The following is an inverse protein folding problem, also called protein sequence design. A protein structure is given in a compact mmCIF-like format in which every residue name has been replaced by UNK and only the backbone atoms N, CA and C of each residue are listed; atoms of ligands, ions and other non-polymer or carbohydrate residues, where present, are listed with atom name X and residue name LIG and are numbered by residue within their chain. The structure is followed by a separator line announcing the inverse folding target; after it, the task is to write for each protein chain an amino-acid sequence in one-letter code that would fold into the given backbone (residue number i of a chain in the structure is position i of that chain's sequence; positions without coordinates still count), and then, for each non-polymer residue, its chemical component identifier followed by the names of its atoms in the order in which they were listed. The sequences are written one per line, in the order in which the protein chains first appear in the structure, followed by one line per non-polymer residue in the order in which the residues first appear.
data_IF_500194996977
#
_entry.id   IF_500194996977
#
_cell.length_a   1.000
_cell.length_b   1.000
_cell.length_c   1.000
_cell.angle_alpha   90.00
_cell.angle_beta   90.00
_cell.angle_gamma   90.00
#
_symmetry.space_group_name_H-M   'P 1'
#
loop_
_entity.id
_entity.type
_entity.pdbx_description
1 polymer ?
#
# COMPACT_ATOMS: atom_id res chain seq x y z
N UNK A 1 -16.03 8.23 -13.30
CA UNK A 1 -15.63 7.09 -12.85
C UNK A 1 -14.57 6.18 -13.23
N UNK A 2 -14.38 5.65 -11.86
CA UNK A 2 -13.02 4.53 -11.91
C UNK A 2 -12.59 3.93 -13.14
N UNK A 3 -11.85 4.52 -13.85
CA UNK A 3 -11.63 3.88 -14.97
C UNK A 3 -10.31 2.78 -14.78
N UNK A 4 -11.07 1.42 -15.37
CA UNK A 4 -10.02 0.40 -14.99
C UNK A 4 -9.76 -0.68 -13.72
N UNK A 5 -10.95 -0.26 -12.95
CA UNK A 5 -11.17 -1.45 -11.87
C UNK A 5 -12.19 -2.50 -11.93
N UNK A 6 -13.31 -2.33 -12.72
CA UNK A 6 -14.22 -2.93 -13.60
C UNK A 6 -12.95 -3.87 -14.20
N UNK A 7 -12.07 -4.26 -14.57
CA UNK A 7 -11.17 -5.01 -15.46
C UNK A 7 -10.19 -5.87 -14.87
N UNK A 8 -10.24 -5.61 -12.95
CA UNK A 8 -9.42 -6.53 -12.42
C UNK A 8 -9.66 -7.87 -12.57
N UNK A 9 -8.90 -8.94 -13.16
CA UNK A 9 -8.85 -10.21 -12.64
C UNK A 9 -8.63 -10.47 -11.83
N UNK A 10 -9.43 -10.90 -10.47
CA UNK A 10 -9.42 -11.38 -9.18
C UNK A 10 -8.84 -12.43 -9.08
N UNK A 11 -9.07 -13.62 -10.30
CA UNK A 11 -8.34 -15.07 -10.33
C UNK A 11 -7.05 -14.66 -10.43
N UNK A 12 -6.36 -13.84 -11.09
CA UNK A 12 -5.31 -14.35 -11.27
C UNK A 12 -4.25 -14.34 -10.21
N UNK A 13 -3.50 -15.15 -9.91
CA UNK A 13 -2.65 -16.06 -9.08
C UNK A 13 -1.92 -14.59 -8.07
N UNK A 14 -1.30 -13.68 -8.98
CA UNK A 14 -0.47 -12.37 -8.17
C UNK A 14 -1.80 -11.84 -7.25
N UNK A 15 -2.73 -11.50 -7.88
CA UNK A 15 -3.97 -11.39 -6.84
C UNK A 15 -4.72 -11.58 -6.13
N UNK A 16 -3.98 -13.03 -5.78
CA UNK A 16 -4.53 -13.58 -4.15
C UNK A 16 -4.77 -13.24 -3.40
N UNK A 17 -3.71 -12.91 -2.39
CA UNK A 17 -3.29 -12.06 -1.27
C UNK A 17 -4.11 -10.72 -1.49
N UNK A 18 -4.68 -10.05 -2.29
CA UNK A 18 -5.72 -8.96 -2.51
C UNK A 18 -6.79 -9.29 -2.38
N UNK A 19 -7.21 -10.30 -2.78
CA UNK A 19 -8.48 -10.23 -3.24
C UNK A 19 -9.92 -9.96 -2.28
N UNK A 20 -10.06 -10.95 -0.59
CA UNK A 20 -10.09 -10.82 0.22
C UNK A 20 -10.79 -9.59 0.30
N UNK A 21 -9.90 -8.30 0.28
CA UNK A 21 -10.47 -7.00 1.22
C UNK A 21 -10.88 -6.08 -0.72
N UNK A 22 -10.18 -6.31 -1.51
CA UNK A 22 -9.84 -5.67 -3.28
C UNK A 22 -10.95 -5.86 -3.80
N UNK A 23 -11.48 -7.18 -3.98
CA UNK A 23 -12.99 -7.41 -4.77
C UNK A 23 -13.85 -6.76 -4.10
N UNK A 24 -14.11 -6.68 -2.62
CA UNK A 24 -15.37 -5.91 -2.27
C UNK A 24 -15.57 -4.51 -2.09
N UNK A 25 -14.28 -4.13 -2.18
CA UNK A 25 -14.18 -2.57 -2.51
C UNK A 25 -13.90 -2.45 -3.88
N UNK A 26 -13.65 -2.83 -4.77
CA UNK A 26 -13.97 -3.02 -6.57
C UNK A 26 -15.19 -3.03 -7.04
N UNK A 27 -16.23 -3.61 -5.97
CA UNK A 27 -17.26 -4.31 -6.40
C UNK A 27 -18.22 -2.83 -5.87
N UNK A 28 -17.97 -2.47 -4.63
CA UNK A 28 -18.72 -1.08 -4.32
C UNK A 28 -18.29 -0.30 -5.25
N UNK A 29 -17.21 0.32 -5.89
CA UNK A 29 -16.99 1.22 -6.59
C UNK A 29 -17.67 1.15 -8.06
N UNK A 30 -17.74 -0.28 -7.83
CA UNK A 30 -19.00 -1.02 -9.27
C UNK A 30 -19.95 0.00 -9.67
N UNK A 31 -20.71 0.00 -8.38
CA UNK A 31 -21.95 0.72 -7.74
C UNK A 31 -21.93 1.58 -7.45
N UNK A 32 -20.74 2.65 -8.23
CA UNK A 32 -20.86 4.34 -7.76
C UNK A 32 -20.34 5.06 -6.60
N UNK A 33 -19.67 4.22 -5.53
CA UNK A 33 -19.27 5.04 -4.16
C UNK A 33 -17.62 4.74 -5.01
N UNK A 34 -17.58 5.93 -4.56
CA UNK A 34 -15.77 6.70 -4.56
C UNK A 34 -15.20 5.73 -3.88
N UNK A 35 -13.82 5.90 -4.87
CA UNK A 35 -12.92 4.52 -3.66
C UNK A 35 -12.21 4.94 -2.56
N UNK A 36 -12.34 6.10 -2.47
CA UNK A 36 -11.92 6.64 -0.81
C UNK A 36 -13.35 6.33 -0.04
N UNK A 37 -14.35 6.14 -0.16
CA UNK A 37 -15.75 5.82 0.76
C UNK A 37 -15.57 4.28 0.97
N UNK A 38 -15.52 3.72 -0.29
CA UNK A 38 -15.24 2.11 -0.10
C UNK A 38 -13.81 1.79 0.80
N UNK A 39 -12.60 2.53 0.87
CA UNK A 39 -11.68 1.93 1.61
C UNK A 39 -12.08 2.18 2.85
N UNK A 40 -12.77 3.57 3.09
CA UNK A 40 -13.07 3.80 4.63
C UNK A 40 -13.74 2.52 5.20
N UNK A 41 -14.72 2.20 4.26
CA UNK A 41 -15.70 1.16 4.62
C UNK A 41 -15.04 -0.35 5.02
N UNK A 42 -14.61 -0.43 4.64
CA UNK A 42 -13.12 -1.29 4.50
C UNK A 42 -12.83 -1.06 5.70
N UNK A 43 -11.74 -0.30 5.78
CA UNK A 43 -10.86 -0.36 6.73
C UNK A 43 -11.79 0.36 8.25
N UNK A 44 -12.97 0.50 8.29
CA UNK A 44 -14.03 0.34 9.27
C UNK A 44 -14.02 -1.15 9.97
N UNK A 45 -14.58 -1.97 8.87
CA UNK A 45 -14.44 -3.78 9.55
C UNK A 45 -13.23 -3.80 9.68
N UNK A 46 -12.11 -4.19 9.04
CA UNK A 46 -10.66 -4.12 9.96
C UNK A 46 -10.46 -3.62 11.24
N UNK A 47 -11.08 -2.38 11.43
CA UNK A 47 -11.24 -1.86 12.91
C UNK A 47 -12.06 -2.76 13.79
N UNK A 48 -13.12 -2.94 12.92
CA UNK A 48 -13.87 -3.91 14.09
C UNK A 48 -13.77 -5.74 14.27
N UNK A 49 -12.90 -5.77 13.23
CA UNK A 49 -12.34 -6.78 13.46
C UNK A 49 -11.37 -6.93 14.39
N UNK A 50 -9.87 -6.23 14.63
CA UNK A 50 -9.10 -6.35 15.29
C UNK A 50 -9.34 -5.57 16.89
N UNK A 51 -10.76 -5.01 17.04
CA UNK A 51 -10.83 -5.05 17.95
C UNK A 51 -11.56 -6.14 18.75
N UNK A 52 -12.59 -6.83 18.29
CA UNK A 52 -12.91 -8.16 18.60
C UNK A 52 -12.17 -9.68 18.89
N UNK A 53 -10.94 -9.01 18.30
CA UNK A 53 -9.68 -10.16 18.69
C UNK A 53 -9.48 -9.29 19.60
N UNK A 54 -8.99 -10.74 20.63
CA UNK A 54 -9.02 -10.94 22.40
C UNK A 54 -6.76 -10.70 21.46
N UNK A 55 -6.43 -9.32 21.31
CA UNK A 55 -5.11 -9.34 20.75
C UNK A 55 -4.29 -9.27 22.07
N UNK A 56 -3.68 -10.52 22.62
CA UNK A 56 -3.14 -10.71 23.64
C UNK A 56 -1.85 -9.61 23.70
N UNK A 57 -1.26 -9.88 24.69
CA UNK A 57 0.41 -8.91 25.04
C UNK A 57 1.14 -9.05 23.71
N UNK A 58 0.63 -9.09 22.91
CA UNK A 58 2.02 -9.36 21.54
C UNK A 58 2.29 -8.06 21.42
N UNK A 59 2.97 -7.46 21.56
CA UNK A 59 3.68 -5.69 20.80
C UNK A 59 3.32 -5.35 19.31
N UNK A 60 3.42 -6.34 18.69
CA UNK A 60 3.26 -6.99 16.94
C UNK A 60 1.17 -6.32 16.66
N UNK A 61 0.53 -6.99 17.67
CA UNK A 61 -0.63 -7.11 17.24
C UNK A 61 -1.13 -5.77 17.89
N UNK A 62 -0.65 -5.07 18.84
CA UNK A 62 -0.89 -3.80 19.43
C UNK A 62 -0.61 -2.39 18.43
N UNK A 63 0.78 -2.72 17.98
CA UNK A 63 1.03 -1.88 16.97
C UNK A 63 0.15 -1.59 15.48
N UNK A 64 0.17 -2.95 15.27
CA UNK A 64 -0.92 -2.83 14.11
C UNK A 64 -2.07 -2.23 13.83
N UNK A 65 -2.87 -2.75 15.10
CA UNK A 65 -4.35 -1.79 15.48
C UNK A 65 -3.93 -0.73 15.88
N UNK A 66 -2.60 -0.04 16.32
CA UNK A 66 -2.81 1.24 16.72
C UNK A 66 -2.37 2.18 15.34
N UNK A 67 -1.54 1.56 14.05
CA UNK A 67 -1.34 1.88 12.83
C UNK A 67 -2.40 2.26 11.89
N UNK A 68 -3.46 0.88 12.45
CA UNK A 68 -4.82 1.01 11.60
C UNK A 68 -5.47 1.98 11.92
N UNK A 69 -6.17 2.27 13.21
CA UNK A 69 -7.09 3.00 13.75
C UNK A 69 -6.59 4.65 13.85
N UNK A 70 -5.48 5.16 13.57
CA UNK A 70 -5.14 6.35 13.01
C UNK A 70 -5.04 6.83 11.53
N UNK A 71 -5.40 5.91 10.38
CA UNK A 71 -5.91 6.32 9.00
C UNK A 71 -6.99 6.33 8.89
N UNK A 72 -7.42 7.51 7.75
CA UNK A 72 -8.99 7.52 7.38
C UNK A 72 -8.02 7.62 5.54
N UNK A 73 -8.66 7.60 4.64
CA UNK A 73 -9.05 8.10 3.41
C UNK A 73 -10.17 9.07 3.13
N UNK A 74 -9.16 10.23 2.40
CA UNK A 74 -9.69 11.60 2.05
C UNK A 74 -9.91 12.01 0.54
N UNK A 75 -10.82 12.31 -0.07
CA UNK A 75 -11.04 12.99 -0.89
C UNK A 75 -9.70 13.41 -1.45
N UNK A 76 -9.06 13.68 -3.00
CA UNK A 76 -8.16 14.04 -3.21
C UNK A 76 -8.30 15.87 -2.89
N UNK A 77 -9.43 16.21 -3.17
CA UNK A 77 -9.95 17.66 -3.13
C UNK A 77 -8.98 18.28 -1.01
N UNK A 78 -9.46 17.28 -0.53
CA UNK A 78 -8.97 17.89 0.88
C UNK A 78 -6.89 17.95 1.16
N UNK A 79 -6.20 17.74 0.24
CA UNK A 79 -4.82 17.84 -0.09
C UNK A 79 -4.69 19.65 -0.24
N UNK A 80 -4.25 20.33 0.38
CA UNK A 80 -3.94 21.38 0.24
C UNK A 80 -3.19 21.80 -1.22
N UNK A 81 -3.31 22.73 -2.21
CA UNK A 81 -2.71 23.21 -3.22
C UNK A 81 -1.15 23.49 -2.59
N UNK A 82 -0.15 22.91 -3.41
CA UNK A 82 1.49 23.47 -2.99
C UNK A 82 1.90 22.70 -1.90
N UNK A 83 0.99 21.49 -1.33
CA UNK A 83 1.14 21.04 0.19
C UNK A 83 1.92 19.02 -1.07
N UNK A 84 2.82 19.17 0.34
CA UNK A 84 3.23 18.08 -0.46
C UNK A 84 2.55 16.56 0.28
N UNK A 85 1.90 15.39 -0.91
CA UNK A 85 1.21 14.80 -0.01
C UNK A 85 1.52 14.20 0.97
N UNK A 86 3.05 13.16 1.15
CA UNK A 86 3.16 12.48 1.69
C UNK A 86 3.16 13.55 3.03
N UNK A 87 3.90 14.68 3.15
CA UNK A 87 3.88 15.81 4.46
C UNK A 87 2.22 15.90 5.18
N UNK A 88 1.34 16.12 4.30
CA UNK A 88 -0.21 15.26 4.40
C UNK A 88 -0.21 14.81 5.22
N UNK A 89 -0.20 13.46 4.89
CA UNK A 89 -0.31 12.52 5.40
C UNK A 89 0.25 12.27 6.54
N UNK A 90 1.33 12.56 6.74
CA UNK A 90 2.32 12.64 8.02
C UNK A 90 1.75 13.15 8.93
N UNK A 91 1.11 14.50 8.91
CA UNK A 91 0.56 15.65 9.83
C UNK A 91 -0.96 15.31 10.04
N UNK A 92 -1.79 14.75 9.33
CA UNK A 92 -3.35 14.41 9.90
C UNK A 92 -3.57 13.09 9.70
N UNK A 93 -2.81 11.85 9.08
CA UNK A 93 -3.16 10.61 8.81
C UNK A 93 -3.76 10.37 8.34
N UNK A 94 -4.17 11.46 6.70
CA UNK A 94 -5.21 11.47 6.33
C UNK A 94 -4.58 11.02 4.64
N UNK A 95 -4.84 9.77 4.15
CA UNK A 95 -4.54 9.54 2.79
C UNK A 95 -5.52 10.25 1.59
N UNK A 96 -5.25 10.97 0.81
CA UNK A 96 -5.42 11.96 0.20
C UNK A 96 -6.05 10.66 -1.55
N UNK A 97 -7.07 10.46 -1.90
CA UNK A 97 -7.31 9.59 -2.50
C UNK A 97 -8.60 9.75 -3.75
N UNK A 98 -7.78 9.63 -5.28
CA UNK A 98 -8.38 9.99 -6.13
C UNK A 98 -9.56 8.16 -6.94
N UNK A 99 -10.57 9.06 -7.15
CA UNK A 99 -11.37 7.23 -8.38
C UNK A 99 -10.16 6.88 -9.07
N UNK A 100 -9.24 5.64 -9.14
CA UNK A 100 -8.63 5.08 -10.25
C UNK A 100 -7.70 4.16 -9.49
N UNK A 101 -7.00 3.18 -10.32
CA UNK A 101 -6.57 1.93 -10.03
C UNK A 101 -5.34 2.33 -9.02
N UNK A 102 -4.21 3.26 -9.51
CA UNK A 102 -3.11 3.89 -8.88
C UNK A 102 -3.69 3.63 -7.45
N UNK A 103 -4.63 4.58 -6.99
CA UNK A 103 -4.67 4.88 -5.48
C UNK A 103 -5.57 4.09 -4.40
N UNK A 104 -6.29 3.57 -6.01
CA UNK A 104 -7.20 2.04 -5.31
C UNK A 104 -5.50 0.75 -4.74
N UNK A 105 -5.27 0.45 -5.24
CA UNK A 105 -3.92 -0.22 -4.97
C UNK A 105 -3.35 0.38 -4.01
N UNK A 106 -2.86 1.87 -3.68
CA UNK A 106 -2.31 2.51 -2.85
C UNK A 106 -2.63 2.36 -2.05
N UNK A 107 -4.29 2.45 -1.88
CA UNK A 107 -5.14 1.90 -0.26
C UNK A 107 -5.18 0.71 0.04
N UNK A 108 -5.01 0.08 -0.95
CA UNK A 108 -5.04 -1.64 -0.40
C UNK A 108 -4.08 -2.06 0.36
N UNK A 109 -2.92 -1.20 -0.28
CA UNK A 109 -1.24 -1.23 0.88
C UNK A 109 -1.26 -0.79 1.82
N UNK A 110 -2.13 0.41 2.04
CA UNK A 110 -2.36 0.79 3.74
C UNK A 110 -3.19 0.05 4.43
N UNK A 111 -4.05 -0.80 3.62
CA UNK A 111 -4.66 -1.66 4.23
C UNK A 111 -4.22 -2.80 4.86
N UNK A 112 -3.37 -3.38 3.76
CA UNK A 112 -2.63 -4.71 3.95
C UNK A 112 -1.26 -4.45 5.31
N UNK A 113 0.00 -3.52 4.83
CA UNK A 113 0.73 -3.09 5.10
C UNK A 113 0.88 -1.78 5.86
N UNK A 114 0.21 -1.76 6.83
CA UNK A 114 0.18 0.06 7.55
C UNK A 114 1.34 -0.06 8.26
N UNK A 115 1.67 -0.31 8.90
CA UNK A 115 3.03 -0.59 9.61
C UNK A 115 4.05 -0.04 8.55
N UNK A 116 3.98 -0.61 7.47
CA UNK A 116 5.57 -0.20 6.62
C UNK A 116 5.12 0.64 5.97
N UNK A 117 3.71 0.99 5.41
CA UNK A 117 3.39 2.17 4.83
C UNK A 117 3.55 3.71 5.84
N UNK A 118 3.51 3.43 7.31
CA UNK A 118 3.60 4.90 8.05
C UNK A 118 5.12 4.81 8.08
N UNK A 119 5.83 3.82 8.25
CA UNK A 119 7.33 3.96 7.87
C UNK A 119 8.04 4.59 7.08
N UNK A 120 7.66 4.46 5.87
CA UNK A 120 7.88 4.69 4.57
C UNK A 120 7.28 6.14 4.49
N UNK A 121 6.37 6.50 4.74
CA UNK A 121 5.45 8.04 4.68
C UNK A 121 6.60 8.56 5.85
N UNK A 122 6.49 8.33 7.04
CA UNK A 122 7.62 9.21 8.19
C UNK A 122 9.12 9.38 7.36
N UNK A 123 9.83 8.42 6.90
CA UNK A 123 11.03 8.58 5.86
C UNK A 123 11.38 9.82 5.20
N UNK A 124 9.81 9.88 4.73
CA UNK A 124 9.27 10.67 3.03
C UNK A 124 9.45 12.10 4.04
N UNK A 125 8.45 12.17 4.77
CA UNK A 125 7.82 13.58 5.62
C UNK A 125 9.22 13.98 6.26
N UNK A 126 10.29 13.07 6.92
CA UNK A 126 11.36 13.80 7.85
C UNK A 126 12.12 14.11 6.60
N UNK A 127 12.29 13.51 4.88
CA UNK A 127 13.34 13.73 4.11
C UNK A 127 13.12 15.45 3.52
N UNK A 128 11.58 15.36 3.29
CA UNK A 128 10.25 16.94 3.25
C UNK A 128 10.81 17.98 3.88
N UNK A 129 10.96 17.66 5.08
CA UNK A 129 11.19 18.52 6.69
C UNK A 129 12.86 19.22 6.51
N UNK A 130 14.06 18.52 6.12
CA UNK A 130 14.80 18.64 6.30
C UNK A 130 15.27 18.60 4.73
N UNK A 131 15.05 19.24 3.38
CA UNK A 131 15.36 19.53 2.77
C UNK A 131 14.47 20.66 1.96
N UNK A 132 13.30 20.80 2.69
CA UNK A 132 11.93 20.97 1.73
C UNK A 132 11.31 20.43 0.46
N UNK A 133 10.15 20.98 0.34
CA UNK A 133 10.19 20.72 -1.30
C UNK A 133 10.72 21.32 -2.65
N UNK A 134 11.67 20.69 -2.86
CA UNK A 134 12.43 21.22 -4.02
C UNK A 134 11.88 20.26 -5.51
N UNK A 135 12.24 21.44 -6.40
CA UNK A 135 12.47 20.68 -7.90
C UNK A 135 12.75 19.04 -7.87
N UNK A 136 13.63 18.66 -7.54
CA UNK A 136 14.12 17.78 -7.04
C UNK A 136 13.90 16.72 -6.06
N UNK A 137 13.73 15.71 -6.39
CA UNK A 137 13.48 14.74 -5.31
C UNK A 137 14.80 14.11 -4.73
N UNK A 138 15.10 14.51 -3.57
CA UNK A 138 16.31 14.33 -2.95
C UNK A 138 16.71 12.12 -3.24
N UNK A 139 17.47 11.54 -2.86
CA UNK A 139 18.29 10.30 -3.30
C UNK A 139 16.85 9.24 -2.21
N UNK A 140 16.74 9.69 -1.20
CA UNK A 140 16.29 9.20 -0.04
C UNK A 140 14.92 8.86 -0.53
N UNK A 141 14.03 10.07 -0.78
CA UNK A 141 12.63 10.48 -1.17
C UNK A 141 12.76 9.35 -2.68
N UNK A 142 13.42 9.79 -3.54
CA UNK A 142 13.90 8.59 -5.33
C UNK A 142 13.24 7.34 -4.24
N UNK A 143 14.70 6.74 -3.75
CA UNK A 143 14.92 5.17 -3.34
C UNK A 143 13.21 5.04 -2.47
N UNK A 144 12.84 5.78 -1.37
CA UNK A 144 11.77 5.53 -1.21
C UNK A 144 10.43 4.93 -1.89
N UNK A 145 10.58 6.20 -2.78
CA UNK A 145 8.98 6.06 -3.76
C UNK A 145 9.36 4.71 -4.71
N UNK A 146 10.42 4.57 -5.17
CA UNK A 146 10.98 3.38 -5.90
C UNK A 146 10.26 1.93 -5.18
N UNK A 147 11.05 1.52 -3.77
CA UNK A 147 10.12 0.88 -2.78
C UNK A 147 8.91 0.87 -3.23
N UNK A 148 8.22 1.76 -2.61
CA UNK A 148 7.01 1.78 -2.39
C UNK A 148 5.75 2.05 -3.48
N UNK A 149 6.26 1.81 -4.90
CA UNK A 149 5.93 1.37 -5.84
C UNK A 149 5.98 0.36 -6.75
N UNK A 150 7.25 0.29 -6.40
CA UNK A 150 7.64 -1.25 -7.37
C UNK A 150 8.72 -2.09 -6.93
N UNK A 151 8.40 -2.03 -5.30
CA UNK A 151 9.15 -3.59 -4.48
C UNK A 151 8.38 -4.59 -4.77
N UNK A 152 8.88 -5.83 -4.22
CA UNK A 152 8.19 -7.28 -4.54
C UNK A 152 9.19 -7.78 -3.45
N UNK A 153 8.62 -8.01 -2.44
CA UNK A 153 8.51 -9.31 -1.52
C UNK A 153 9.09 -10.61 -2.05
N UNK A 154 10.34 -11.12 -1.73
CA UNK A 154 9.97 -12.36 -2.60
C UNK A 154 10.93 -13.32 -1.55
N UNK A 155 10.33 -14.43 -1.05
CA UNK A 155 11.06 -15.75 -0.47
C UNK A 155 11.74 -16.75 -1.04
N UNK A 156 12.81 -16.63 -1.60
CA UNK A 156 13.71 -17.51 -2.50
C UNK A 156 14.70 -19.13 -1.73
N UNK A 157 14.99 -19.63 -2.24
CA UNK A 157 15.96 -20.40 -2.03
C UNK A 157 17.47 -19.63 -2.35
N UNK A 158 18.73 -20.39 -1.72
CA UNK A 158 19.75 -19.71 -1.87
C UNK A 158 20.24 -19.37 -3.53
N UNK A 159 20.17 -20.62 -4.28
CA UNK A 159 20.27 -20.82 -5.31
C UNK A 159 20.12 -20.06 -6.88
N UNK A 160 18.46 -19.74 -6.45
CA UNK A 160 17.39 -19.14 -7.28
C UNK A 160 18.10 -17.40 -6.80
N UNK A 161 18.19 -16.79 -5.18
CA UNK A 161 18.66 -15.49 -5.30
C UNK A 161 19.64 -15.61 -5.50
N UNK A 162 20.64 -15.99 -5.68
CA UNK A 162 22.35 -16.24 -6.06
C UNK A 162 21.62 -15.78 -8.11
N UNK A 163 20.80 -16.73 -8.43
CA UNK A 163 20.89 -16.63 -9.79
C UNK A 163 19.94 -15.39 -10.27
N UNK A 164 19.22 -15.00 -9.76
CA UNK A 164 18.73 -13.40 -9.30
C UNK A 164 19.77 -12.03 -9.52
N UNK A 165 20.58 -12.25 -8.80
CA UNK A 165 21.28 -11.14 -8.26
C UNK A 165 22.65 -11.38 -9.37
N UNK A 166 23.17 -12.15 -10.07
CA UNK A 166 24.54 -12.41 -10.88
C UNK A 166 23.26 -12.07 -12.33
N UNK A 167 22.34 -12.11 -12.40
CA UNK A 167 21.55 -11.85 -13.37
C UNK A 167 21.37 -13.02 -14.64
N UNK A 168 21.71 -14.29 -14.03
CA UNK A 168 21.09 -15.78 -14.97
C UNK A 168 19.71 -16.31 -14.92
N UNK A 169 19.75 -14.97 -16.06
CA UNK A 169 17.87 -15.79 -15.94
C UNK A 169 17.36 -16.52 -16.57
N UNK A 170 18.36 -17.28 -17.51
CA UNK A 170 17.83 -18.82 -17.66
C UNK A 170 17.65 -19.56 -16.19
N UNK A 171 18.94 -19.42 -15.65
CA UNK A 171 18.69 -20.20 -14.61
C UNK A 171 17.66 -20.37 -13.22
N UNK A 172 17.29 -18.58 -13.49
CA UNK A 172 16.56 -18.06 -12.41
C UNK A 172 14.76 -18.80 -12.97
N UNK A 173 14.72 -18.52 -14.21
CA UNK A 173 13.12 -18.69 -14.72
C UNK A 173 13.02 -20.45 -14.59
N UNK A 174 14.39 -21.65 -14.75
CA UNK A 174 14.65 -22.78 -15.06
C UNK A 174 14.22 -23.49 -13.18
N UNK A 175 15.14 -22.68 -12.51
CA UNK A 175 14.44 -22.98 -10.98
C UNK A 175 13.65 -22.71 -10.65
N UNK A 176 12.59 -21.68 -11.15
CA UNK A 176 11.24 -21.18 -10.31
C UNK A 176 10.40 -22.18 -11.08
N UNK A 177 10.72 -22.96 -12.32
CA UNK A 177 9.58 -23.80 -12.38
C UNK A 177 9.29 -25.28 -11.55
N UNK A 178 10.69 -25.51 -11.52
CA UNK A 178 10.65 -26.69 -10.59
C UNK A 178 10.33 -26.57 -9.36
N UNK A 179 9.63 -25.58 -8.69
CA UNK A 179 8.98 -25.32 -7.28
C UNK A 179 7.47 -24.92 -7.32
N UNK A 180 7.45 -25.04 -8.67
CA UNK A 180 5.67 -24.84 -8.76
C UNK A 180 4.77 -26.29 -9.15
#
# INVERSE_FOLDING_TARGET
MAHGLSSIDWEAPWLKPWRERGEPIAHQVKQGVSVEQACNASLALLKRELSMQDLGTQAQAQGLAHAICEVQFVPQSDLPDGQAYEQFIFDTQSVPTRDGLHDFFNALCWLQFPLAKKQINLVQATAIQAQGVGAVRGPVRDAVTVFDENATLIQLPDDLWRALQERHWHTAFVLSLIHI
#
